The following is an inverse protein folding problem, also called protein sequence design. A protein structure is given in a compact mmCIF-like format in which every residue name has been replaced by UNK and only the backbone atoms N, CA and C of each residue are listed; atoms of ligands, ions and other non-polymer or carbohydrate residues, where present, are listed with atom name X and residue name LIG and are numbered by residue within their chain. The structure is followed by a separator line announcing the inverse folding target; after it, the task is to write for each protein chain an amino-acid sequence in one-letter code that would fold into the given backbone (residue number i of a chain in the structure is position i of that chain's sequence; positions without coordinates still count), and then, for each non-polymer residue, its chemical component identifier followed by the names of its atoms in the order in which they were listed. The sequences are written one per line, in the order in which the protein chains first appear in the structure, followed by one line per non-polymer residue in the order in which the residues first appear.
data_IF_523574729088
#
_entry.id   IF_523574729088
#
_cell.length_a   1.000
_cell.length_b   1.000
_cell.length_c   1.000
_cell.angle_alpha   90.00
_cell.angle_beta   90.00
_cell.angle_gamma   90.00
#
_symmetry.space_group_name_H-M   'P 1'
#
loop_
_entity.id
_entity.type
_entity.pdbx_description
1 polymer ?
#
# COMPACT_ATOMS: atom_id res chain seq x y z
N UNK A 1 -21.17 -10.02 9.72
CA UNK A 1 -20.23 -8.89 9.04
C UNK A 1 -18.72 -9.68 8.77
N UNK A 2 -18.79 -9.11 7.57
CA UNK A 2 -17.17 -9.74 6.73
C UNK A 2 -15.68 -9.67 7.20
N UNK A 3 -14.94 -10.14 8.06
CA UNK A 3 -13.67 -10.10 8.22
C UNK A 3 -13.40 -9.12 7.25
N UNK A 4 -12.60 -8.18 7.54
CA UNK A 4 -11.36 -7.61 6.79
C UNK A 4 -10.40 -8.24 5.83
N UNK A 5 -10.02 -7.58 4.77
CA UNK A 5 -9.31 -8.35 3.61
C UNK A 5 -8.16 -7.55 3.75
N UNK A 6 -7.64 -6.30 3.96
CA UNK A 6 -6.96 -5.14 3.91
C UNK A 6 -6.73 -4.71 5.10
N UNK A 7 -5.86 -4.45 5.92
CA UNK A 7 -5.63 -3.30 7.06
C UNK A 7 -4.80 -2.48 6.76
N UNK A 8 -5.28 -0.58 7.30
CA UNK A 8 -4.67 0.20 6.73
C UNK A 8 -4.79 1.43 8.51
N UNK A 9 -3.13 1.39 8.67
CA UNK A 9 -3.72 1.89 10.30
C UNK A 9 -3.56 3.45 10.22
N UNK A 10 -2.82 4.59 9.10
CA UNK A 10 -2.95 5.69 9.48
C UNK A 10 -3.46 6.20 8.00
N UNK A 11 -4.19 7.04 8.02
CA UNK A 11 -4.36 8.30 7.35
C UNK A 11 -3.99 8.67 5.98
N UNK A 12 -2.39 9.01 6.17
CA UNK A 12 -1.60 8.94 4.98
C UNK A 12 -1.09 7.62 4.32
N UNK A 13 -1.46 6.26 5.06
CA UNK A 13 -1.27 5.18 4.01
C UNK A 13 -1.90 5.36 2.07
N UNK A 14 -1.33 5.06 1.77
CA UNK A 14 -1.92 4.54 0.01
C UNK A 14 -0.91 3.02 -0.42
N UNK A 15 -0.65 2.58 0.79
CA UNK A 15 -1.02 1.11 0.14
C UNK A 15 -1.87 0.27 1.71
N UNK A 16 -2.65 -0.91 2.01
CA UNK A 16 -3.24 -1.57 2.83
C UNK A 16 -2.50 -2.96 2.84
N UNK A 17 -2.33 -3.67 3.81
CA UNK A 17 -2.06 -5.02 3.90
C UNK A 17 -2.43 -5.58 4.74
N UNK A 18 -2.57 -6.78 3.38
CA UNK A 18 -3.61 -7.84 2.86
C UNK A 18 -3.27 -9.04 4.32
N UNK A 19 -4.63 -9.43 4.83
CA UNK A 19 -4.23 -10.19 6.04
C UNK A 19 -4.84 -11.52 5.66
N UNK A 20 -5.39 -12.30 5.03
CA UNK A 20 -5.10 -13.27 4.35
C UNK A 20 -5.03 -13.11 2.55
N UNK A 21 -4.56 -13.97 1.90
CA UNK A 21 -4.59 -14.38 0.41
C UNK A 21 -6.02 -14.19 -0.33
N UNK A 22 -5.49 -12.95 -1.53
CA UNK A 22 -6.89 -12.51 -1.72
C UNK A 22 -6.35 -12.36 -3.20
N UNK A 23 -7.52 -13.15 -4.11
CA UNK A 23 -8.01 -13.09 -5.51
C UNK A 23 -8.02 -11.67 -6.04
N UNK A 24 -7.11 -12.28 -7.65
CA UNK A 24 -7.31 -10.96 -8.41
C UNK A 24 -9.33 -11.00 -8.75
N UNK A 25 -9.47 -9.93 -8.56
CA UNK A 25 -10.95 -9.75 -8.88
C UNK A 25 -12.13 -9.25 -7.80
N UNK A 26 -10.94 -9.34 -6.37
CA UNK A 26 -11.74 -9.37 -5.27
C UNK A 26 -12.34 -7.95 -5.01
N UNK A 27 -13.53 -8.02 -4.94
CA UNK A 27 -13.87 -6.63 -3.77
C UNK A 27 -13.23 -6.76 -2.04
N UNK A 28 -11.72 -6.29 -2.47
CA UNK A 28 -10.92 -6.26 -1.07
C UNK A 28 -11.92 -5.59 0.06
N UNK A 29 -12.24 -5.74 1.42
CA UNK A 29 -12.93 -5.00 2.26
C UNK A 29 -11.73 -4.06 3.13
N UNK A 30 -11.69 -3.19 2.83
CA UNK A 30 -10.51 -2.14 3.64
C UNK A 30 -10.91 -2.05 5.08
N UNK A 31 -10.16 -2.03 6.03
CA UNK A 31 -10.23 -1.62 7.43
C UNK A 31 -9.41 -1.04 8.02
N UNK A 32 -9.81 0.10 8.91
CA UNK A 32 -8.58 1.20 9.41
C UNK A 32 -9.33 1.24 10.77
N UNK A 33 -8.19 2.01 11.32
CA UNK A 33 -8.19 2.25 12.28
C UNK A 33 -9.87 2.72 13.65
N UNK A 34 -10.20 2.82 12.60
CA UNK A 34 -11.81 3.93 12.84
C UNK A 34 -12.61 3.03 12.46
N UNK A 35 -12.22 1.84 11.96
CA UNK A 35 -13.44 0.70 11.15
C UNK A 35 -13.26 0.78 9.50
N UNK A 36 -14.38 0.65 8.98
CA UNK A 36 -14.62 0.43 7.60
C UNK A 36 -14.41 1.25 6.64
N UNK A 37 -13.17 1.10 5.75
CA UNK A 37 -12.96 2.20 4.97
C UNK A 37 -13.93 1.78 3.74
N UNK A 38 -14.47 0.90 3.23
CA UNK A 38 -15.07 0.71 1.85
C UNK A 38 -14.55 -0.93 1.59
N UNK A 39 -14.66 -0.62 0.28
CA UNK A 39 -14.15 -1.73 -0.77
C UNK A 39 -12.89 -1.45 -1.64
N UNK A 40 -11.58 -1.97 -2.05
CA UNK A 40 -11.09 -1.93 -2.96
C UNK A 40 -11.14 -3.27 -3.96
N UNK A 41 -11.29 -2.91 -5.51
CA UNK A 41 -11.11 -3.85 -6.49
C UNK A 41 -9.86 -4.57 -6.64
N UNK A 42 -9.47 -5.26 -6.60
CA UNK A 42 -7.79 -5.47 -6.62
C UNK A 42 -7.85 -6.13 -8.27
N UNK A 43 -6.54 -5.42 -9.04
CA UNK A 43 -6.59 -6.26 -10.34
C UNK A 43 -5.70 -6.93 -10.06
N UNK A 44 -4.99 -7.42 -9.13
CA UNK A 44 -3.78 -8.50 -9.10
C UNK A 44 -4.13 -9.44 -7.86
N UNK A 45 -3.38 -10.49 -7.62
CA UNK A 45 -3.67 -11.40 -6.59
C UNK A 45 -2.40 -10.85 -5.35
N UNK A 46 -3.13 -10.52 -4.53
CA UNK A 46 -2.11 -10.35 -3.24
C UNK A 46 -2.16 -11.16 -2.03
N UNK A 47 -0.54 -12.06 -1.69
CA UNK A 47 -0.69 -12.62 -1.00
C UNK A 47 -1.06 -12.35 0.78
N UNK A 48 -1.05 -12.96 1.82
CA UNK A 48 -1.05 -12.82 2.93
C UNK A 48 0.02 -12.32 3.36
N UNK A 49 0.10 -10.96 3.83
CA UNK A 49 1.22 -9.89 4.74
C UNK A 49 1.83 -8.96 3.30
N UNK A 50 1.18 -9.39 2.11
CA UNK A 50 1.99 -8.24 1.03
C UNK A 50 0.97 -7.07 0.96
N UNK A 51 1.20 -6.04 0.01
CA UNK A 51 -0.11 -4.81 0.30
C UNK A 51 -0.15 -4.56 -1.39
N UNK A 52 -1.52 -3.95 -1.12
CA UNK A 52 -2.16 -3.51 -2.18
C UNK A 52 -2.14 -2.06 -2.11
N UNK A 53 -2.09 -1.34 -3.45
CA UNK A 53 -2.16 0.30 -3.64
C UNK A 53 -3.53 0.49 -3.10
N UNK A 54 -3.69 1.46 -2.44
CA UNK A 54 -5.07 2.12 -2.33
C UNK A 54 -5.87 2.99 -2.93
N UNK A 55 -4.70 3.46 -3.63
CA UNK A 55 -4.93 4.50 -4.94
C UNK A 55 -3.53 4.20 -5.69
N UNK A 56 -3.96 5.00 -6.77
CA UNK A 56 -2.64 5.55 -7.36
C UNK A 56 -1.28 5.71 -6.92
N UNK A 57 -0.01 5.26 -7.45
CA UNK A 57 1.07 5.83 -6.89
C UNK A 57 1.82 5.85 -8.21
N UNK A 58 2.26 7.11 -8.31
CA UNK A 58 2.89 7.81 -9.24
C UNK A 58 4.67 7.18 -9.17
N UNK A 59 5.29 6.60 -10.64
CA UNK A 59 6.40 6.22 -9.86
C UNK A 59 7.45 7.58 -9.63
N UNK A 60 7.81 6.97 -8.59
CA UNK A 60 8.60 8.05 -8.17
C UNK A 60 8.27 8.94 -6.41
N UNK A 61 7.10 8.31 -6.35
CA UNK A 61 6.36 8.77 -5.29
C UNK A 61 6.65 7.41 -3.85
N UNK A 62 6.39 7.73 -2.77
CA UNK A 62 6.46 7.71 -1.32
C UNK A 62 5.92 6.57 -1.27
N UNK A 63 5.78 5.26 -0.96
CA UNK A 63 5.06 4.28 -0.39
C UNK A 63 5.06 4.11 1.07
N UNK A 64 3.50 4.51 1.47
CA UNK A 64 3.38 4.95 3.03
C UNK A 64 2.73 3.56 3.38
N UNK A 65 3.07 3.42 4.50
CA UNK A 65 2.46 1.84 5.08
C UNK A 65 2.76 2.44 7.00
N UNK A 66 1.59 2.15 7.90
CA UNK A 66 1.49 3.09 9.26
C UNK A 66 1.76 4.17 9.60
N UNK A 67 1.78 5.42 8.23
CA UNK A 67 1.91 6.20 8.46
C UNK A 67 3.83 6.81 8.61
N UNK A 68 4.36 5.70 7.63
CA UNK A 68 6.12 5.38 7.63
C UNK A 68 6.26 5.69 6.14
N UNK A 69 6.87 6.46 5.36
CA UNK A 69 7.44 6.23 4.23
C UNK A 69 8.60 4.82 4.44
N UNK A 70 7.92 3.76 3.37
CA UNK A 70 9.07 2.49 3.67
C UNK A 70 9.45 2.22 2.48
N UNK A 71 9.05 3.02 1.15
CA UNK A 71 10.03 2.64 -0.15
C UNK A 71 9.74 3.96 -0.97
N UNK A 72 10.08 3.60 -2.40
CA UNK A 72 9.61 4.62 -3.53
C UNK A 72 9.26 3.99 -4.55
N UNK A 73 8.62 4.36 -5.51
CA UNK A 73 7.66 3.39 -6.04
C UNK A 73 8.40 3.53 -7.81
N UNK A 74 9.18 2.17 -7.97
CA UNK A 74 9.84 2.33 -9.53
C UNK A 74 9.22 2.72 -10.75
N UNK A 75 7.67 2.19 -10.61
CA UNK A 75 7.00 2.23 -11.54
C UNK A 75 5.48 3.18 -11.18
N UNK A 76 4.81 3.64 -11.85
CA UNK A 76 3.26 4.06 -11.72
C UNK A 76 2.36 2.58 -11.07
N UNK A 77 2.07 2.61 -10.20
CA UNK A 77 1.59 1.66 -9.61
C UNK A 77 -0.14 1.90 -9.57
N UNK A 78 -0.87 1.53 -10.13
CA UNK A 78 -2.87 1.35 -10.12
C UNK A 78 -3.13 1.03 -8.84
N UNK A 79 -4.25 1.63 -8.99
CA UNK A 79 -5.14 1.03 -7.56
C UNK A 79 -5.98 -0.14 -7.23
N UNK A 80 -5.35 -1.09 -6.30
CA UNK A 80 -5.98 -2.67 -6.50
C UNK A 80 -4.55 -3.26 -7.08
N UNK A 81 -3.57 -3.23 -6.97
CA UNK A 81 -2.44 -3.18 -8.21
C UNK A 81 -1.27 -4.16 -6.72
N UNK A 82 -1.02 -4.93 -6.61
CA UNK A 82 0.23 -5.65 -5.81
C UNK A 82 1.04 -4.99 -5.81
N UNK A 83 1.62 -4.37 -4.56
CA UNK A 83 2.87 -3.57 -3.67
C UNK A 83 3.78 -4.36 -3.58
N UNK A 84 4.92 -4.76 -3.96
CA UNK A 84 5.90 -5.31 -3.55
C UNK A 84 7.49 -5.07 -3.95
N UNK A 85 8.45 -6.36 -3.58
CA UNK A 85 9.63 -6.03 -4.23
C UNK A 85 9.77 -5.50 -5.68
N UNK A 86 9.01 -5.94 -6.84
CA UNK A 86 9.21 -5.98 -7.68
C UNK A 86 9.02 -4.16 -8.50
N UNK A 87 8.31 -3.57 -7.79
CA UNK A 87 7.88 -2.36 -8.14
C UNK A 87 7.94 -1.27 -6.91
N UNK A 88 8.87 -1.41 -5.79
CA UNK A 88 9.15 -0.67 -4.80
C UNK A 88 10.51 -1.02 -4.50
N UNK A 89 11.57 0.32 -4.39
CA UNK A 89 12.55 -0.19 -3.83
C UNK A 89 12.97 0.52 -2.58
N UNK A 90 13.24 -0.05 -1.13
CA UNK A 90 13.79 0.40 -0.41
C UNK A 90 14.05 1.74 -0.18
N UNK A 91 13.88 2.48 1.03
CA UNK A 91 14.81 3.86 1.08
C UNK A 91 16.02 3.92 1.62
N UNK A 92 17.01 4.31 1.40
CA UNK A 92 18.36 4.11 2.20
C UNK A 92 18.47 5.39 2.73
N UNK A 93 19.38 5.54 3.83
CA UNK A 93 20.04 6.24 4.20
C UNK A 93 20.27 7.55 4.11
N UNK A 94 20.79 7.75 2.42
CA UNK A 94 20.83 8.88 1.94
C UNK A 94 19.53 9.43 1.49
N UNK A 95 18.74 8.76 0.82
CA UNK A 95 17.76 8.83 0.47
C UNK A 95 16.54 9.87 1.71
N UNK A 96 16.57 8.75 2.61
CA UNK A 96 16.07 10.12 4.08
C UNK A 96 16.81 11.44 4.35
N UNK A 97 18.57 11.11 4.18
CA UNK A 97 18.88 12.66 5.09
C UNK A 97 18.51 13.87 3.66
N UNK A 98 18.65 13.11 2.13
CA UNK A 98 18.20 14.16 1.48
C UNK A 98 17.05 14.60 1.14
N UNK A 99 16.27 13.63 1.84
CA UNK A 99 14.52 14.49 1.99
C UNK A 99 14.32 15.34 2.98
N UNK A 100 15.12 15.37 4.20
CA UNK A 100 15.27 15.77 5.02
C UNK A 100 16.05 17.46 4.83
N UNK A 101 16.88 17.25 4.21
CA UNK A 101 18.15 18.27 3.91
C UNK A 101 16.67 19.30 3.08
N UNK A 102 16.17 18.84 2.32
CA UNK A 102 15.60 19.87 1.26
C UNK A 102 14.43 20.16 1.66
N UNK A 103 13.52 19.93 3.44
CA UNK A 103 12.60 20.66 4.05
C UNK A 103 13.20 22.17 4.59
#
# INVERSE_FOLDING_TARGET
MAAPDLLVLDEGDNVGTALRDLERGTAARVSGADGDLGALLLVSAIRLGHKAALVRIERGSMVVKHGHPIGRATTDIGAGEHVHLHNVVSLSKDDTIASEAER
#
